data_IF_828838040138
#
_entry.id   IF_828838040138
#
_cell.length_a   1.000
_cell.length_b   1.000
_cell.length_c   1.000
_cell.angle_alpha   90.00
_cell.angle_beta   90.00
_cell.angle_gamma   90.00
#
_symmetry.space_group_name_H-M   'P 1'
#
loop_
_entity.id
_entity.type
_entity.pdbx_description
1 polymer ?
2 non-polymer ?
3 non-polymer ?
4 non-polymer ?
5 non-polymer ?
6 water ?
#
# COMPACT_ATOMS: atom_id res chain seq x y z
N UNK A 24 21.41 19.71 9.81
CA UNK A 24 20.70 20.93 10.09
C UNK A 24 19.33 20.68 10.70
N UNK A 25 19.07 19.42 11.01
CA UNK A 25 17.83 19.08 11.69
C UNK A 25 17.91 19.47 13.16
N UNK A 26 16.77 19.87 13.72
CA UNK A 26 16.73 20.07 15.15
C UNK A 26 16.87 18.73 15.87
N UNK A 27 17.12 18.81 17.17
CA UNK A 27 17.20 17.58 17.96
C UNK A 27 15.87 16.85 17.96
N UNK A 28 14.76 17.60 17.99
CA UNK A 28 13.45 16.98 17.97
C UNK A 28 13.18 16.30 16.63
N UNK A 29 13.63 16.93 15.53
CA UNK A 29 13.46 16.30 14.22
C UNK A 29 14.31 15.04 14.10
N UNK A 30 15.54 15.08 14.63
CA UNK A 30 16.38 13.89 14.60
C UNK A 30 15.77 12.76 15.41
N UNK A 31 15.25 13.09 16.60
CA UNK A 31 14.58 12.08 17.42
C UNK A 31 13.36 11.51 16.70
N UNK A 32 12.62 12.37 16.00
CA UNK A 32 11.42 11.93 15.28
C UNK A 32 11.76 10.93 14.18
N UNK A 33 12.79 11.22 13.38
CA UNK A 33 13.21 10.28 12.35
C UNK A 33 13.70 8.98 13.00
N UNK A 34 14.45 9.10 14.09
CA UNK A 34 14.93 7.91 14.78
C UNK A 34 13.78 7.03 15.22
N UNK A 35 12.73 7.62 15.78
CA UNK A 35 11.61 6.81 16.25
C UNK A 35 10.89 6.14 15.09
N UNK A 36 10.68 6.87 14.00
CA UNK A 36 10.03 6.28 12.83
C UNK A 36 10.87 5.16 12.24
N UNK A 37 12.20 5.36 12.12
CA UNK A 37 13.06 4.33 11.56
C UNK A 37 13.12 3.10 12.45
N UNK A 38 13.11 3.33 13.77
CA UNK A 38 13.03 2.21 14.71
C UNK A 38 11.75 1.41 14.49
N UNK A 39 10.62 2.11 14.38
CA UNK A 39 9.34 1.45 14.15
C UNK A 39 9.34 0.66 12.85
N UNK A 40 9.90 1.25 11.79
CA UNK A 40 9.98 0.55 10.51
C UNK A 40 10.83 -0.71 10.62
N UNK A 41 12.02 -0.59 11.23
CA UNK A 41 12.93 -1.73 11.37
C UNK A 41 12.26 -2.85 12.15
N UNK A 42 11.49 -2.51 13.18
CA UNK A 42 10.87 -3.51 14.03
C UNK A 42 9.68 -4.20 13.39
N UNK A 43 9.04 -3.58 12.39
CA UNK A 43 7.75 -4.04 11.95
C UNK A 43 7.65 -4.31 10.45
N UNK A 44 8.71 -4.10 9.70
CA UNK A 44 8.70 -4.35 8.25
C UNK A 44 9.63 -5.53 8.01
N UNK A 45 9.04 -6.71 7.84
CA UNK A 45 9.73 -7.93 7.46
C UNK A 45 10.06 -7.84 5.97
N UNK A 46 11.22 -7.30 5.61
CA UNK A 46 11.50 -7.02 4.21
C UNK A 46 11.77 -8.28 3.40
N UNK A 47 12.05 -9.39 4.06
CA UNK A 47 12.20 -10.67 3.37
C UNK A 47 10.91 -11.47 3.33
N UNK A 48 9.85 -10.98 3.98
CA UNK A 48 8.56 -11.67 4.00
C UNK A 48 8.70 -13.09 4.55
N UNK A 49 9.66 -13.28 5.46
CA UNK A 49 9.96 -14.62 5.96
C UNK A 49 8.79 -15.22 6.73
N UNK A 50 7.99 -14.39 7.38
CA UNK A 50 6.89 -14.89 8.20
C UNK A 50 5.54 -14.82 7.51
N UNK A 51 5.52 -14.58 6.21
CA UNK A 51 4.29 -14.68 5.42
C UNK A 51 4.15 -16.13 4.99
N UNK A 52 3.23 -16.85 5.63
CA UNK A 52 3.08 -18.29 5.42
C UNK A 52 1.60 -18.65 5.43
N UNK A 53 1.33 -19.89 5.05
CA UNK A 53 -0.01 -20.48 5.09
C UNK A 53 -1.02 -19.66 4.29
N UNK A 54 -0.57 -19.05 3.21
CA UNK A 54 -1.44 -18.26 2.38
C UNK A 54 -2.12 -19.15 1.34
N UNK A 55 -3.24 -18.67 0.82
CA UNK A 55 -3.93 -19.37 -0.24
C UNK A 55 -3.26 -19.15 -1.59
N UNK A 56 -3.48 -20.08 -2.51
CA UNK A 56 -2.95 -19.99 -3.86
C UNK A 56 -4.04 -20.36 -4.84
N UNK A 57 -3.94 -19.88 -6.08
CA UNK A 57 -4.93 -20.23 -7.09
C UNK A 57 -5.02 -21.73 -7.29
N UNK A 58 -6.22 -22.20 -7.60
CA UNK A 58 -6.43 -23.61 -7.82
C UNK A 58 -5.59 -24.15 -8.95
N UNK A 59 -5.35 -25.45 -8.88
CA UNK A 59 -4.67 -26.19 -9.94
C UNK A 59 -5.73 -26.77 -10.86
N UNK A 60 -5.45 -26.76 -12.17
CA UNK A 60 -6.36 -27.25 -13.19
C UNK A 60 -7.75 -26.62 -13.10
N UNK A 74 -29.21 -10.86 -15.72
CA UNK A 74 -29.80 -9.67 -15.11
C UNK A 74 -29.41 -8.40 -15.88
N UNK A 75 -29.63 -7.25 -15.25
CA UNK A 75 -29.27 -5.96 -15.86
C UNK A 75 -28.45 -5.13 -14.90
N UNK A 76 -28.97 -4.91 -13.69
CA UNK A 76 -28.19 -4.27 -12.65
C UNK A 76 -26.93 -5.08 -12.34
N UNK A 77 -27.10 -6.40 -12.17
CA UNK A 77 -25.97 -7.25 -11.84
C UNK A 77 -24.97 -7.36 -12.98
N UNK A 78 -25.44 -7.35 -14.23
CA UNK A 78 -24.52 -7.44 -15.35
C UNK A 78 -23.68 -6.17 -15.48
N UNK A 79 -24.25 -5.01 -15.14
CA UNK A 79 -23.48 -3.78 -15.12
C UNK A 79 -22.44 -3.80 -13.99
N UNK A 80 -22.77 -4.41 -12.86
CA UNK A 80 -21.81 -4.55 -11.78
C UNK A 80 -20.63 -5.42 -12.22
N UNK A 81 -20.91 -6.52 -12.92
CA UNK A 81 -19.84 -7.39 -13.38
C UNK A 81 -18.96 -6.69 -14.41
N UNK A 82 -19.54 -5.89 -15.29
CA UNK A 82 -18.74 -5.17 -16.28
C UNK A 82 -17.80 -4.19 -15.60
N UNK A 83 -18.25 -3.54 -14.53
CA UNK A 83 -17.38 -2.61 -13.82
C UNK A 83 -16.28 -3.36 -13.09
N UNK A 84 -16.61 -4.47 -12.44
CA UNK A 84 -15.62 -5.25 -11.70
C UNK A 84 -14.55 -5.77 -12.65
N UNK A 85 -14.93 -6.15 -13.88
CA UNK A 85 -13.93 -6.54 -14.86
C UNK A 85 -12.96 -5.40 -15.13
N UNK A 86 -13.47 -4.17 -15.24
CA UNK A 86 -12.60 -3.02 -15.45
C UNK A 86 -11.75 -2.73 -14.22
N UNK A 87 -12.29 -3.01 -13.03
CA UNK A 87 -11.54 -2.79 -11.79
C UNK A 87 -10.32 -3.68 -11.68
N UNK A 88 -10.30 -4.82 -12.40
CA UNK A 88 -9.26 -5.83 -12.24
C UNK A 88 -8.38 -6.04 -13.46
N UNK A 89 -8.86 -5.70 -14.66
CA UNK A 89 -8.21 -6.20 -15.88
C UNK A 89 -6.82 -5.59 -16.08
N UNK A 90 -6.57 -4.39 -15.56
CA UNK A 90 -5.27 -3.75 -15.73
C UNK A 90 -4.37 -3.91 -14.50
N UNK A 91 -4.76 -4.75 -13.56
CA UNK A 91 -4.00 -5.01 -12.34
C UNK A 91 -3.44 -6.42 -12.28
N UNK A 92 -3.41 -7.13 -13.41
CA UNK A 92 -3.03 -8.54 -13.41
C UNK A 92 -1.53 -8.72 -13.20
N UNK A 93 -1.17 -9.73 -12.39
CA UNK A 93 0.22 -10.12 -12.19
C UNK A 93 0.31 -11.64 -12.24
N UNK A 94 1.48 -12.11 -12.66
CA UNK A 94 1.86 -13.49 -12.46
C UNK A 94 2.56 -13.62 -11.11
N UNK A 95 2.64 -14.86 -10.63
CA UNK A 95 3.16 -15.13 -9.30
C UNK A 95 4.28 -16.15 -9.42
N UNK A 96 5.39 -15.91 -8.75
CA UNK A 96 6.49 -16.87 -8.67
C UNK A 96 6.80 -17.15 -7.20
N UNK A 97 6.93 -18.43 -6.85
CA UNK A 97 7.31 -18.85 -5.51
C UNK A 97 8.59 -19.66 -5.57
N UNK A 98 9.63 -19.17 -4.92
CA UNK A 98 10.93 -19.83 -4.90
C UNK A 98 11.06 -20.63 -3.61
N UNK A 99 11.19 -21.96 -3.74
CA UNK A 99 11.25 -22.79 -2.57
C UNK A 99 12.62 -22.73 -1.90
N UNK A 100 12.63 -23.00 -0.59
CA UNK A 100 13.89 -23.10 0.13
C UNK A 100 14.81 -24.14 -0.50
N UNK A 101 14.24 -25.18 -1.11
CA UNK A 101 15.04 -26.23 -1.73
C UNK A 101 15.58 -25.84 -3.10
N UNK A 102 15.24 -24.67 -3.62
CA UNK A 102 15.65 -24.29 -4.95
C UNK A 102 14.64 -24.58 -6.04
N UNK A 103 13.51 -25.20 -5.69
CA UNK A 103 12.45 -25.37 -6.66
C UNK A 103 11.77 -24.02 -6.93
N UNK A 104 11.09 -23.95 -8.06
CA UNK A 104 10.36 -22.74 -8.46
C UNK A 104 8.98 -23.11 -8.97
N UNK A 105 7.95 -22.51 -8.39
CA UNK A 105 6.60 -22.54 -8.92
C UNK A 105 6.27 -21.21 -9.57
N UNK A 106 5.66 -21.25 -10.76
CA UNK A 106 5.22 -20.06 -11.48
C UNK A 106 3.74 -20.19 -11.82
N UNK A 107 2.96 -19.12 -11.57
CA UNK A 107 1.54 -19.09 -11.92
C UNK A 107 1.28 -17.96 -12.88
N UNK A 108 0.68 -18.29 -14.02
CA UNK A 108 0.21 -17.30 -14.97
C UNK A 108 -1.31 -17.24 -14.92
N UNK A 109 -1.89 -16.07 -14.72
CA UNK A 109 -3.34 -15.98 -14.52
C UNK A 109 -4.09 -16.21 -15.82
N UNK A 110 -5.37 -16.59 -15.74
CA UNK A 110 -6.15 -16.80 -16.96
C UNK A 110 -6.53 -15.47 -17.60
N UNK A 111 -6.87 -15.55 -18.89
CA UNK A 111 -7.42 -14.37 -19.53
C UNK A 111 -8.89 -14.19 -19.12
N UNK A 112 -9.36 -12.95 -19.23
CA UNK A 112 -10.76 -12.67 -18.93
C UNK A 112 -11.63 -13.32 -19.99
N UNK A 113 -12.40 -14.34 -19.59
CA UNK A 113 -13.33 -15.01 -20.48
C UNK A 113 -14.76 -14.87 -19.98
N UNK A 114 -15.05 -13.76 -19.31
CA UNK A 114 -16.39 -13.45 -18.84
C UNK A 114 -16.86 -14.19 -17.62
N UNK A 115 -15.98 -14.94 -16.95
CA UNK A 115 -16.39 -15.72 -15.80
C UNK A 115 -15.62 -15.41 -14.53
N UNK A 116 -15.75 -16.27 -13.52
CA UNK A 116 -15.15 -16.08 -12.21
C UNK A 116 -13.63 -16.23 -12.22
N UNK A 117 -13.03 -16.58 -13.36
CA UNK A 117 -11.58 -16.77 -13.41
C UNK A 117 -10.82 -15.47 -13.16
N UNK A 118 -11.48 -14.32 -13.27
CA UNK A 118 -10.79 -13.06 -13.02
C UNK A 118 -10.49 -12.87 -11.54
N UNK A 119 -11.04 -13.71 -10.68
CA UNK A 119 -10.84 -13.62 -9.23
C UNK A 119 -9.81 -14.62 -8.72
N UNK A 120 -9.09 -15.32 -9.60
CA UNK A 120 -8.35 -16.49 -9.15
C UNK A 120 -7.25 -16.13 -8.17
N UNK A 121 -6.69 -14.93 -8.26
CA UNK A 121 -5.62 -14.53 -7.36
C UNK A 121 -6.11 -13.71 -6.18
N UNK A 122 -7.41 -13.43 -6.11
CA UNK A 122 -7.89 -12.57 -5.02
C UNK A 122 -7.70 -13.18 -3.64
N UNK A 123 -7.96 -14.46 -3.37
CA UNK A 123 -7.68 -14.98 -2.03
C UNK A 123 -6.22 -14.83 -1.65
N UNK A 124 -5.32 -15.13 -2.58
CA UNK A 124 -3.91 -14.98 -2.29
C UNK A 124 -3.59 -13.51 -1.99
N UNK A 125 -4.08 -12.60 -2.84
CA UNK A 125 -3.80 -11.17 -2.65
C UNK A 125 -4.37 -10.68 -1.33
N UNK A 126 -5.55 -11.19 -0.98
CA UNK A 126 -6.14 -10.85 0.32
C UNK A 126 -5.23 -11.29 1.46
N UNK A 127 -4.63 -12.48 1.34
CA UNK A 127 -3.73 -12.95 2.38
C UNK A 127 -2.46 -12.11 2.45
N UNK A 128 -1.87 -11.75 1.29
CA UNK A 128 -0.68 -10.90 1.31
C UNK A 128 -1.01 -9.53 1.89
N UNK A 129 -2.10 -8.91 1.43
CA UNK A 129 -2.45 -7.59 1.93
C UNK A 129 -2.73 -7.63 3.43
N UNK A 130 -3.39 -8.69 3.87
CA UNK A 130 -3.67 -8.84 5.30
C UNK A 130 -2.38 -8.93 6.09
N UNK A 131 -1.40 -9.68 5.58
CA UNK A 131 -0.08 -9.75 6.21
C UNK A 131 0.55 -8.37 6.31
N UNK A 132 0.49 -7.61 5.21
CA UNK A 132 1.07 -6.27 5.21
C UNK A 132 0.32 -5.36 6.16
N UNK A 133 -1.02 -5.46 6.20
CA UNK A 133 -1.77 -4.59 7.09
C UNK A 133 -1.42 -4.85 8.54
N UNK A 134 -1.21 -6.11 8.92
CA UNK A 134 -0.76 -6.40 10.29
C UNK A 134 0.55 -5.67 10.59
N UNK A 135 1.48 -5.69 9.63
CA UNK A 135 2.73 -4.99 9.84
C UNK A 135 2.55 -3.50 9.97
N UNK A 136 1.63 -2.92 9.19
CA UNK A 136 1.37 -1.48 9.25
C UNK A 136 0.74 -1.09 10.58
N UNK A 137 -0.15 -1.95 11.07
CA UNK A 137 -0.77 -1.70 12.37
C UNK A 137 0.29 -1.73 13.46
N UNK A 138 1.20 -2.72 13.39
CA UNK A 138 2.30 -2.82 14.34
C UNK A 138 3.22 -1.61 14.27
N UNK A 139 3.53 -1.16 13.05
CA UNK A 139 4.29 0.07 12.85
C UNK A 139 3.68 1.24 13.61
N UNK A 140 2.38 1.49 13.40
CA UNK A 140 1.73 2.61 14.05
C UNK A 140 1.80 2.50 15.56
N UNK A 141 1.57 1.29 16.08
CA UNK A 141 1.42 1.13 17.52
C UNK A 141 2.73 1.32 18.27
N UNK A 142 3.88 1.18 17.61
CA UNK A 142 5.21 1.41 18.20
C UNK A 142 5.54 2.89 18.33
N UNK A 143 4.86 3.75 17.57
CA UNK A 143 5.25 5.15 17.49
C UNK A 143 4.61 5.92 18.64
N UNK A 144 5.44 6.61 19.44
CA UNK A 144 4.93 7.36 20.58
C UNK A 144 3.77 8.28 20.19
N UNK A 145 3.95 9.07 19.14
CA UNK A 145 2.94 10.05 18.75
C UNK A 145 1.60 9.39 18.46
N UNK A 146 1.61 8.17 17.94
CA UNK A 146 0.37 7.47 17.64
C UNK A 146 -0.24 6.85 18.90
N UNK A 147 0.60 6.16 19.68
CA UNK A 147 0.18 5.54 20.92
C UNK A 147 -0.48 6.53 21.87
N UNK A 148 -0.04 7.78 21.82
CA UNK A 148 -0.58 8.80 22.73
C UNK A 148 -1.94 9.32 22.29
N UNK A 149 -2.41 8.97 21.09
CA UNK A 149 -3.73 9.38 20.63
C UNK A 149 -4.82 8.54 21.28
N UNK A 150 -6.03 9.09 21.41
CA UNK A 150 -7.17 8.27 21.86
C UNK A 150 -7.34 7.05 20.96
N UNK A 151 -7.72 5.93 21.59
CA UNK A 151 -7.79 4.66 20.85
C UNK A 151 -8.75 4.78 19.67
N UNK A 152 -9.84 5.55 19.82
CA UNK A 152 -10.78 5.68 18.71
C UNK A 152 -10.13 6.39 17.53
N UNK A 153 -9.27 7.38 17.80
CA UNK A 153 -8.58 8.06 16.71
C UNK A 153 -7.53 7.15 16.12
N UNK A 154 -6.86 6.34 16.95
CA UNK A 154 -5.90 5.38 16.40
C UNK A 154 -6.58 4.47 15.39
N UNK A 155 -7.78 3.98 15.72
CA UNK A 155 -8.51 3.10 14.82
C UNK A 155 -8.92 3.85 13.56
N UNK A 156 -9.44 5.08 13.72
CA UNK A 156 -9.86 5.85 12.56
C UNK A 156 -8.68 6.13 11.63
N UNK A 157 -7.49 6.40 12.20
CA UNK A 157 -6.34 6.71 11.35
C UNK A 157 -5.87 5.48 10.59
N UNK A 158 -5.87 4.33 11.24
CA UNK A 158 -5.43 3.09 10.58
C UNK A 158 -6.43 2.69 9.49
N UNK A 159 -7.73 2.79 9.78
CA UNK A 159 -8.73 2.55 8.73
C UNK A 159 -8.52 3.47 7.55
N UNK A 160 -8.19 4.74 7.84
CA UNK A 160 -7.99 5.70 6.77
C UNK A 160 -6.75 5.46 5.92
N UNK A 161 -5.67 4.95 6.52
CA UNK A 161 -4.37 4.95 5.87
C UNK A 161 -3.83 3.57 5.49
N UNK A 162 -4.49 2.48 5.89
CA UNK A 162 -3.89 1.14 5.75
C UNK A 162 -3.39 0.86 4.33
N UNK A 163 -4.24 1.10 3.31
CA UNK A 163 -3.83 0.86 1.94
C UNK A 163 -2.64 1.73 1.55
N UNK A 164 -2.64 2.99 1.99
CA UNK A 164 -1.55 3.90 1.61
C UNK A 164 -0.23 3.43 2.18
N UNK A 165 -0.21 3.06 3.46
CA UNK A 165 1.04 2.62 4.05
C UNK A 165 1.49 1.28 3.46
N UNK A 166 0.54 0.41 3.14
CA UNK A 166 0.89 -0.85 2.50
C UNK A 166 1.56 -0.59 1.15
N UNK A 167 0.97 0.29 0.35
CA UNK A 167 1.51 0.55 -0.99
C UNK A 167 2.87 1.23 -0.90
N UNK A 168 3.06 2.12 0.08
CA UNK A 168 4.38 2.73 0.28
C UNK A 168 5.42 1.68 0.62
N UNK A 169 5.08 0.72 1.50
CA UNK A 169 6.03 -0.35 1.76
C UNK A 169 6.26 -1.20 0.52
N UNK A 170 5.19 -1.52 -0.22
CA UNK A 170 5.38 -2.28 -1.46
C UNK A 170 6.28 -1.55 -2.45
N UNK A 171 6.25 -0.20 -2.48
CA UNK A 171 7.10 0.49 -3.45
C UNK A 171 8.57 0.20 -3.19
N UNK A 172 8.96 0.02 -1.94
CA UNK A 172 10.37 -0.23 -1.66
C UNK A 172 10.83 -1.60 -2.13
N UNK A 173 9.93 -2.53 -2.43
CA UNK A 173 10.34 -3.80 -3.01
C UNK A 173 9.96 -3.87 -4.48
N UNK A 174 9.55 -2.76 -5.07
CA UNK A 174 9.18 -2.76 -6.49
C UNK A 174 10.43 -2.61 -7.34
N UNK A 175 10.56 -3.47 -8.36
CA UNK A 175 11.66 -3.40 -9.32
C UNK A 175 11.08 -2.80 -10.60
N UNK A 176 11.43 -1.55 -10.86
CA UNK A 176 10.81 -0.84 -11.97
C UNK A 176 11.36 -1.30 -13.30
N UNK A 177 12.54 -1.91 -13.31
CA UNK A 177 13.09 -2.43 -14.57
C UNK A 177 12.33 -3.66 -15.04
N UNK A 178 11.84 -4.49 -14.12
CA UNK A 178 11.13 -5.70 -14.48
C UNK A 178 9.65 -5.65 -14.18
N UNK A 179 9.16 -4.57 -13.59
CA UNK A 179 7.74 -4.50 -13.24
C UNK A 179 7.34 -5.56 -12.24
N UNK A 180 8.16 -5.79 -11.23
CA UNK A 180 7.89 -6.87 -10.30
C UNK A 180 8.11 -6.43 -8.86
N UNK A 181 7.15 -6.79 -8.01
CA UNK A 181 7.30 -6.63 -6.58
C UNK A 181 8.00 -7.86 -6.03
N UNK A 182 9.19 -7.67 -5.47
CA UNK A 182 10.06 -8.75 -5.02
C UNK A 182 9.84 -8.92 -3.52
N UNK A 183 9.03 -9.90 -3.13
CA UNK A 183 8.63 -10.08 -1.75
C UNK A 183 9.25 -11.34 -1.18
N UNK A 184 10.57 -11.29 -1.01
CA UNK A 184 11.27 -12.45 -0.48
C UNK A 184 11.22 -13.58 -1.49
N UNK A 185 10.66 -14.70 -1.05
CA UNK A 185 10.54 -15.86 -1.92
C UNK A 185 9.39 -15.76 -2.91
N UNK A 186 8.54 -14.74 -2.78
CA UNK A 186 7.42 -14.50 -3.67
C UNK A 186 7.72 -13.31 -4.55
N UNK A 187 7.30 -13.40 -5.82
CA UNK A 187 7.44 -12.30 -6.77
C UNK A 187 6.13 -12.11 -7.52
N UNK A 188 5.74 -10.86 -7.73
CA UNK A 188 4.52 -10.54 -8.47
C UNK A 188 4.93 -9.67 -9.66
N UNK A 189 4.72 -10.18 -10.88
CA UNK A 189 5.20 -9.52 -12.08
C UNK A 189 4.03 -9.04 -12.92
N UNK A 190 4.04 -7.76 -13.26
CA UNK A 190 2.98 -7.19 -14.07
C UNK A 190 2.93 -7.90 -15.42
N UNK A 191 1.73 -8.30 -15.83
CA UNK A 191 1.60 -9.07 -17.06
C UNK A 191 1.82 -8.16 -18.26
N UNK A 192 2.81 -8.51 -19.08
CA UNK A 192 3.21 -7.70 -20.25
C UNK A 192 2.08 -7.75 -21.27
N UNK A 193 1.06 -6.93 -21.03
CA UNK A 193 -0.13 -6.89 -21.87
C UNK A 193 -0.07 -5.70 -22.82
N UNK A 195 -0.97 -3.75 -25.22
CA UNK A 195 -0.85 -2.45 -24.60
C UNK A 195 0.58 -1.93 -24.57
N UNK A 196 1.38 -2.47 -23.65
CA UNK A 196 2.78 -2.13 -23.55
C UNK A 196 3.09 -1.33 -22.30
N UNK A 197 4.29 -0.75 -22.28
CA UNK A 197 4.76 -0.01 -21.13
C UNK A 197 3.90 1.24 -20.90
N UNK A 198 3.67 2.02 -21.96
CA UNK A 198 2.91 3.25 -21.80
C UNK A 198 1.46 2.96 -21.44
N UNK A 199 0.85 1.96 -22.08
CA UNK A 199 -0.54 1.62 -21.79
C UNK A 199 -0.72 1.12 -20.37
N UNK A 200 0.33 0.60 -19.74
CA UNK A 200 0.25 0.18 -18.34
C UNK A 200 0.36 1.36 -17.38
N UNK A 201 1.04 2.43 -17.79
CA UNK A 201 1.08 3.64 -16.98
C UNK A 201 -0.26 4.35 -16.91
N UNK A 202 -1.31 3.85 -17.58
CA UNK A 202 -2.60 4.51 -17.47
C UNK A 202 -3.26 4.23 -16.13
N UNK A 203 -3.00 3.08 -15.55
CA UNK A 203 -3.59 2.73 -14.26
C UNK A 203 -2.93 3.57 -13.16
N UNK A 204 -3.68 4.41 -12.43
CA UNK A 204 -3.04 5.36 -11.51
C UNK A 204 -2.14 4.71 -10.47
N UNK A 205 -2.52 3.56 -9.91
CA UNK A 205 -1.65 2.99 -8.88
C UNK A 205 -0.36 2.45 -9.50
N UNK A 206 -0.40 2.01 -10.76
CA UNK A 206 0.83 1.56 -11.39
C UNK A 206 1.73 2.74 -11.74
N UNK A 207 1.15 3.79 -12.33
CA UNK A 207 1.91 5.01 -12.56
C UNK A 207 2.54 5.50 -11.27
N UNK A 208 1.80 5.40 -10.15
CA UNK A 208 2.33 5.85 -8.87
C UNK A 208 3.58 5.07 -8.49
N UNK A 209 3.54 3.74 -8.61
CA UNK A 209 4.71 2.97 -8.23
C UNK A 209 5.92 3.31 -9.08
N UNK A 210 5.72 3.51 -10.39
CA UNK A 210 6.87 3.84 -11.22
C UNK A 210 7.39 5.24 -10.91
N UNK A 211 6.48 6.19 -10.73
CA UNK A 211 6.87 7.57 -10.47
C UNK A 211 7.57 7.71 -9.13
N UNK A 212 7.07 7.00 -8.11
CA UNK A 212 7.70 7.08 -6.80
C UNK A 212 9.07 6.42 -6.81
N UNK A 213 9.21 5.29 -7.51
CA UNK A 213 10.51 4.63 -7.58
C UNK A 213 11.54 5.54 -8.24
N UNK A 214 11.10 6.34 -9.21
CA UNK A 214 12.02 7.23 -9.94
C UNK A 214 12.60 8.33 -9.05
N UNK A 215 11.94 8.66 -7.95
CA UNK A 215 12.46 9.69 -7.05
C UNK A 215 13.66 9.20 -6.25
N UNK A 216 13.90 7.89 -6.20
CA UNK A 216 15.07 7.31 -5.54
C UNK A 216 15.18 7.76 -4.09
N UNK A 217 14.10 7.53 -3.35
CA UNK A 217 14.03 8.03 -1.98
C UNK A 217 14.85 7.18 -1.04
N UNK A 218 15.29 7.81 0.04
CA UNK A 218 15.95 7.15 1.17
C UNK A 218 14.92 6.43 2.04
N UNK A 219 15.40 5.46 2.83
CA UNK A 219 14.52 4.83 3.81
C UNK A 219 13.83 5.86 4.69
N UNK A 220 14.57 6.90 5.08
CA UNK A 220 14.02 7.92 5.98
C UNK A 220 12.89 8.69 5.31
N UNK A 221 13.00 8.93 4.00
CA UNK A 221 11.94 9.64 3.30
C UNK A 221 10.70 8.76 3.15
N UNK A 222 10.88 7.47 2.88
CA UNK A 222 9.73 6.58 2.87
C UNK A 222 9.03 6.55 4.22
N UNK A 223 9.79 6.49 5.33
CA UNK A 223 9.10 6.35 6.60
C UNK A 223 8.42 7.66 6.99
N UNK A 224 8.98 8.81 6.59
CA UNK A 224 8.27 10.06 6.81
C UNK A 224 7.02 10.15 5.95
N UNK A 225 7.06 9.63 4.72
CA UNK A 225 5.83 9.53 3.92
C UNK A 225 4.78 8.70 4.64
N UNK A 226 5.19 7.55 5.20
CA UNK A 226 4.27 6.76 5.99
C UNK A 226 3.66 7.57 7.13
N UNK A 227 4.49 8.34 7.85
CA UNK A 227 3.97 9.11 8.98
C UNK A 227 3.00 10.18 8.52
N UNK A 228 3.32 10.86 7.42
CA UNK A 228 2.44 11.91 6.92
C UNK A 228 1.09 11.32 6.52
N UNK A 229 1.11 10.16 5.84
CA UNK A 229 -0.14 9.49 5.50
C UNK A 229 -0.91 9.04 6.75
N UNK A 230 -0.21 8.41 7.70
CA UNK A 230 -0.87 7.87 8.88
C UNK A 230 -1.55 8.98 9.68
N UNK A 231 -0.85 10.09 9.89
CA UNK A 231 -1.37 11.19 10.70
C UNK A 231 -2.13 12.19 9.84
N UNK A 232 -3.16 11.70 9.16
CA UNK A 232 -3.96 12.56 8.31
C UNK A 232 -5.18 13.03 9.11
N UNK A 233 -5.29 14.32 9.41
CA UNK A 233 -6.35 14.77 10.33
C UNK A 233 -7.76 14.70 9.77
N UNK A 234 -7.93 14.52 8.46
CA UNK A 234 -9.24 14.58 7.83
C UNK A 234 -9.79 13.20 7.45
N UNK A 235 -9.25 12.14 8.02
CA UNK A 235 -9.87 10.83 7.83
C UNK A 235 -11.24 10.81 8.52
N UNK A 236 -12.17 10.03 8.00
CA UNK A 236 -13.48 9.88 8.66
C UNK A 236 -13.31 9.42 10.11
N UNK A 237 -14.00 10.11 11.02
CA UNK A 237 -14.11 9.66 12.38
C UNK A 237 -13.09 10.22 13.34
N UNK A 238 -12.05 10.90 12.85
CA UNK A 238 -11.04 11.45 13.73
C UNK A 238 -11.65 12.56 14.58
N UNK A 239 -11.45 12.47 15.89
CA UNK A 239 -11.95 13.50 16.80
C UNK A 239 -10.89 14.53 17.14
N UNK A 240 -9.65 14.09 17.42
CA UNK A 240 -8.56 15.00 17.77
C UNK A 240 -7.94 15.62 16.52
N UNK A 241 -8.79 16.31 15.76
CA UNK A 241 -8.36 16.91 14.49
C UNK A 241 -7.13 17.78 14.67
N UNK A 242 -7.16 18.69 15.66
CA UNK A 242 -6.07 19.66 15.79
C UNK A 242 -4.77 18.99 16.20
N UNK A 243 -4.83 18.01 17.11
CA UNK A 243 -3.62 17.31 17.52
C UNK A 243 -3.00 16.59 16.33
N UNK A 244 -3.84 15.89 15.57
CA UNK A 244 -3.33 15.11 14.44
C UNK A 244 -2.79 16.03 13.36
N UNK A 245 -3.47 17.14 13.11
CA UNK A 245 -2.99 18.11 12.13
C UNK A 245 -1.64 18.69 12.55
N UNK A 246 -1.46 19.00 13.83
CA UNK A 246 -0.17 19.50 14.29
C UNK A 246 0.92 18.45 14.11
N UNK A 247 0.61 17.19 14.42
CA UNK A 247 1.57 16.11 14.25
C UNK A 247 1.97 15.96 12.79
N UNK A 248 0.98 15.97 11.90
CA UNK A 248 1.27 15.84 10.48
C UNK A 248 2.18 16.95 10.00
N UNK A 249 1.90 18.19 10.40
CA UNK A 249 2.75 19.30 9.97
C UNK A 249 4.18 19.13 10.46
N UNK A 250 4.37 18.59 11.66
CA UNK A 250 5.73 18.41 12.15
C UNK A 250 6.45 17.32 11.37
N UNK A 251 5.74 16.26 10.99
CA UNK A 251 6.38 15.25 10.13
C UNK A 251 6.72 15.82 8.76
N UNK A 252 5.82 16.66 8.22
CA UNK A 252 6.10 17.26 6.92
C UNK A 252 7.26 18.23 6.99
N UNK A 253 7.31 19.06 8.04
CA UNK A 253 8.45 19.96 8.22
C UNK A 253 9.75 19.17 8.38
N UNK A 254 9.71 18.07 9.14
CA UNK A 254 10.90 17.24 9.27
C UNK A 254 11.35 16.70 7.91
N UNK A 255 10.40 16.26 7.08
CA UNK A 255 10.76 15.77 5.76
C UNK A 255 11.36 16.86 4.90
N UNK A 256 10.74 18.04 4.91
CA UNK A 256 11.27 19.17 4.18
C UNK A 256 12.69 19.50 4.63
N UNK A 257 12.91 19.54 5.95
CA UNK A 257 14.24 19.82 6.48
C UNK A 257 15.23 18.71 6.14
N UNK A 258 14.82 17.44 6.26
CA UNK A 258 15.70 16.34 5.89
C UNK A 258 16.19 16.50 4.45
N UNK A 259 15.27 16.81 3.54
CA UNK A 259 15.64 16.93 2.14
C UNK A 259 16.59 18.10 1.94
N UNK A 260 16.32 19.23 2.60
CA UNK A 260 17.20 20.38 2.45
C UNK A 260 18.60 20.10 2.95
N UNK A 261 18.71 19.34 4.06
CA UNK A 261 19.99 19.05 4.68
C UNK A 261 20.78 17.96 3.97
N UNK A 262 20.14 17.12 3.15
CA UNK A 262 20.80 15.95 2.60
C UNK A 262 20.78 15.85 1.08
N UNK A 263 20.08 16.73 0.37
CA UNK A 263 19.96 16.63 -1.08
C UNK A 263 20.15 17.97 -1.78
N UNK A 264 21.40 18.40 -1.94
CA UNK A 264 21.65 19.68 -2.62
C UNK A 264 21.65 19.59 -4.14
N UNK A 265 21.44 18.40 -4.71
CA UNK A 265 21.60 18.25 -6.15
C UNK A 265 20.41 18.85 -6.91
N UNK A 266 20.68 19.42 -8.09
CA UNK A 266 19.58 19.99 -8.91
C UNK A 266 18.44 19.01 -9.18
N UNK A 267 18.75 17.71 -9.31
CA UNK A 267 17.70 16.74 -9.55
C UNK A 267 16.66 16.70 -8.44
N UNK A 268 17.03 17.11 -7.23
CA UNK A 268 16.14 17.06 -6.09
C UNK A 268 15.54 18.40 -5.75
N UNK A 269 15.69 19.40 -6.62
CA UNK A 269 14.90 20.61 -6.45
C UNK A 269 13.42 20.23 -6.49
N UNK A 270 12.67 20.81 -5.58
CA UNK A 270 11.24 20.62 -5.45
C UNK A 270 10.88 19.19 -5.02
N UNK A 271 11.85 18.39 -4.57
CA UNK A 271 11.56 17.01 -4.17
C UNK A 271 10.51 16.94 -3.07
N UNK A 272 10.60 17.82 -2.06
CA UNK A 272 9.59 17.81 -1.02
C UNK A 272 8.20 18.03 -1.62
N UNK A 273 8.07 19.02 -2.52
CA UNK A 273 6.76 19.29 -3.08
C UNK A 273 6.27 18.14 -3.96
N UNK A 274 7.19 17.48 -4.67
CA UNK A 274 6.80 16.31 -5.46
C UNK A 274 6.26 15.21 -4.56
N UNK A 275 6.94 14.96 -3.44
CA UNK A 275 6.50 13.92 -2.52
C UNK A 275 5.12 14.24 -1.96
N UNK A 276 4.91 15.49 -1.53
CA UNK A 276 3.62 15.84 -0.97
C UNK A 276 2.53 15.70 -2.01
N UNK A 277 2.84 16.05 -3.27
CA UNK A 277 1.84 15.88 -4.32
C UNK A 277 1.53 14.41 -4.53
N UNK A 278 2.54 13.54 -4.45
CA UNK A 278 2.32 12.10 -4.55
C UNK A 278 1.45 11.60 -3.39
N UNK A 279 1.65 12.14 -2.19
CA UNK A 279 0.84 11.70 -1.07
C UNK A 279 -0.61 12.09 -1.24
N UNK A 280 -0.87 13.27 -1.83
CA UNK A 280 -2.25 13.65 -2.14
C UNK A 280 -2.86 12.71 -3.18
N UNK A 281 -2.09 12.40 -4.23
CA UNK A 281 -2.54 11.43 -5.23
C UNK A 281 -2.79 10.07 -4.60
N UNK A 282 -1.92 9.65 -3.69
CA UNK A 282 -2.10 8.33 -3.08
C UNK A 282 -3.39 8.26 -2.27
N UNK A 283 -3.80 9.37 -1.63
CA UNK A 283 -5.07 9.36 -0.91
C UNK A 283 -6.23 9.20 -1.88
N UNK A 284 -6.15 9.82 -3.06
CA UNK A 284 -7.20 9.66 -4.07
C UNK A 284 -7.25 8.23 -4.58
N UNK A 285 -6.09 7.63 -4.83
CA UNK A 285 -6.04 6.25 -5.30
C UNK A 285 -6.59 5.29 -4.25
N UNK A 286 -6.27 5.55 -2.97
CA UNK A 286 -6.84 4.77 -1.87
C UNK A 286 -8.36 4.77 -1.94
N UNK A 287 -8.97 5.94 -2.08
CA UNK A 287 -10.43 5.98 -2.17
C UNK A 287 -10.93 5.17 -3.35
N UNK A 288 -10.24 5.25 -4.49
CA UNK A 288 -10.73 4.57 -5.68
C UNK A 288 -10.54 3.06 -5.57
N UNK A 289 -9.40 2.62 -5.01
CA UNK A 289 -9.23 1.18 -4.85
C UNK A 289 -10.11 0.63 -3.75
N UNK A 290 -10.46 1.46 -2.77
CA UNK A 290 -11.46 1.03 -1.79
C UNK A 290 -12.81 0.82 -2.45
N UNK A 291 -13.18 1.71 -3.39
CA UNK A 291 -14.41 1.50 -4.15
C UNK A 291 -14.36 0.21 -4.94
N UNK A 292 -13.24 -0.06 -5.61
CA UNK A 292 -13.09 -1.33 -6.33
C UNK A 292 -13.29 -2.50 -5.39
N UNK A 293 -12.62 -2.48 -4.24
CA UNK A 293 -12.72 -3.57 -3.28
C UNK A 293 -14.18 -3.83 -2.91
N UNK A 294 -14.93 -2.77 -2.63
CA UNK A 294 -16.31 -2.96 -2.21
C UNK A 294 -17.17 -3.46 -3.37
N UNK A 295 -16.89 -3.00 -4.59
CA UNK A 295 -17.61 -3.52 -5.75
C UNK A 295 -17.35 -5.02 -5.93
N UNK A 296 -16.10 -5.45 -5.83
CA UNK A 296 -15.78 -6.86 -5.97
C UNK A 296 -16.43 -7.65 -4.84
N UNK A 297 -16.30 -7.16 -3.61
CA UNK A 297 -16.87 -7.84 -2.45
C UNK A 297 -18.37 -8.05 -2.60
N UNK A 298 -19.05 -7.10 -3.23
CA UNK A 298 -20.50 -7.17 -3.37
C UNK A 298 -20.91 -8.38 -4.20
N UNK A 299 -20.20 -8.67 -5.28
CA UNK A 299 -20.56 -9.79 -6.16
C UNK A 299 -19.70 -11.03 -5.93
N UNK A 300 -18.61 -10.92 -5.18
CA UNK A 300 -17.70 -12.05 -4.96
C UNK A 300 -16.97 -11.84 -3.65
N UNK A 301 -17.60 -12.21 -2.53
CA UNK A 301 -16.99 -11.95 -1.22
C UNK A 301 -15.66 -12.65 -1.07
N UNK A 302 -14.66 -11.92 -0.58
CA UNK A 302 -13.34 -12.52 -0.39
C UNK A 302 -12.51 -11.80 0.67
N UNK A 303 -12.95 -10.65 1.16
CA UNK A 303 -12.15 -9.91 2.13
C UNK A 303 -11.96 -10.72 3.41
N UNK A 304 -10.73 -10.72 3.91
CA UNK A 304 -10.42 -11.37 5.18
C UNK A 304 -11.06 -10.58 6.32
N UNK A 305 -11.17 -11.18 7.51
CA UNK A 305 -11.72 -10.42 8.65
C UNK A 305 -10.99 -9.09 8.91
N UNK A 306 -9.66 -9.07 8.88
CA UNK A 306 -8.96 -7.80 9.11
C UNK A 306 -9.29 -6.80 8.00
N UNK A 307 -9.34 -7.25 6.74
CA UNK A 307 -9.73 -6.34 5.67
C UNK A 307 -11.15 -5.82 5.90
N UNK A 308 -12.06 -6.68 6.35
CA UNK A 308 -13.42 -6.21 6.60
C UNK A 308 -13.43 -5.12 7.65
N UNK A 309 -12.67 -5.30 8.73
CA UNK A 309 -12.59 -4.30 9.79
C UNK A 309 -12.01 -2.99 9.26
N UNK A 310 -10.93 -3.07 8.46
CA UNK A 310 -10.27 -1.86 7.99
C UNK A 310 -11.07 -1.10 6.94
N UNK A 311 -11.84 -1.81 6.11
CA UNK A 311 -12.46 -1.17 4.95
C UNK A 311 -13.96 -1.02 5.10
N UNK A 312 -14.50 -1.28 6.28
CA UNK A 312 -15.90 -0.99 6.56
C UNK A 312 -16.88 -2.04 6.12
N UNK A 313 -16.75 -3.26 6.65
CA UNK A 313 -17.64 -4.39 6.37
C UNK A 313 -17.97 -5.04 7.70
N UNK A 314 -19.23 -4.95 8.13
CA UNK A 314 -19.60 -5.35 9.49
C UNK A 314 -19.85 -6.85 9.63
N UNK A 315 -20.05 -7.56 8.52
CA UNK A 315 -20.57 -8.90 8.57
C UNK A 315 -22.08 -8.99 8.51
N UNK A 316 -22.76 -7.83 8.40
CA UNK A 316 -24.21 -7.74 8.33
C UNK A 316 -24.88 -8.49 9.49
X LIG B 1 -5.69 0.01 16.99
X LIG B 1 -4.58 0.63 17.63
X LIG B 1 -6.42 -0.87 17.97
X LIG B 1 -5.49 -1.56 18.77
X LIG C 1 11.23 3.78 -15.19
X LIG C 1 10.14 4.59 -14.78
X LIG C 1 10.74 2.64 -16.06
X LIG C 1 11.57 1.51 -15.86
X LIG D 1 14.75 0.41 -0.15
X LIG D 1 14.49 -0.60 -1.09
X LIG D 1 14.39 1.74 -0.76
X LIG D 1 15.19 1.95 -1.92
X LIG D 1 14.57 2.86 0.25
X LIG D 1 15.92 3.27 0.17
X LIG E 1 -9.02 -1.34 12.81
X LIG E 1 -7.91 -2.27 13.24
X LIG E 1 -8.32 -3.12 14.42
X LIG E 1 -6.78 -1.46 13.54
X LIG F 1 -1.43 -3.99 -6.06
X LIG F 1 -0.41 -4.96 -5.89
X LIG F 1 -0.44 -5.92 -4.85
X LIG F 1 -1.48 -5.85 -3.94
X LIG F 1 -2.49 -4.89 -4.05
X LIG F 1 -2.45 -3.98 -5.10
X LIG F 1 -3.59 -4.78 -3.08
X LIG F 1 -4.93 -4.43 -3.18
X LIG F 1 -5.78 -4.43 -1.67
X LIG F 1 -5.74 -4.00 -4.68
X LIG F 1 0.63 -4.94 -6.77
X LIG F 1 -1.44 -2.99 -7.22
X LIG F 1 0.63 -7.03 -4.76
X LIG F 1 -0.20 -2.07 -7.16
X LIG F 1 -2.69 -2.10 -7.18
X LIG F 1 -1.45 -3.73 -8.56
X LIG F 1 0.33 -7.99 -3.59
X LIG F 1 0.66 -7.88 -6.04
X LIG F 1 2.03 -6.44 -4.53
X LIG F 1 -4.91 -4.39 -0.49
X LIG F 1 -6.79 -5.64 -1.66
X LIG F 1 -6.31 -7.02 -1.66
X LIG F 1 -7.09 -7.83 -2.60
X LIG F 1 -6.70 -3.17 -1.86
X LIG F 1 -7.59 -2.69 -0.83
X LIG F 1 -8.20 -1.43 -1.27
X LIG F 1 -5.64 -2.59 -5.04
X LIG F 1 -5.21 -4.97 -5.80
X LIG F 1 -5.39 -6.40 -5.73
X LIG F 1 -6.12 -6.84 -6.95
X LIG F 1 -7.20 -4.51 -4.43
X LIG F 1 -8.35 -3.67 -4.73
X LIG F 1 -9.51 -4.52 -4.96
#
# INVERSE_FOLDING_TARGET
MKKGHHHHHHGSERTGTQPLGVQGLTEEQRMMIRELMDAQMKTFDTTFSHFKNFRLPGVLSSGCELPESLQAPSREEAAKWSQVRKDLCSLKVSLQLRGEDGSVWNYKPPADSGGKEIFSLLPHMADMSTYMFKGIISFAKVISYFRDLPIEDQISLLKGAAFELCQLRFNTVFNAETGTWECGRLSYCLEDTAGGFQQLLLEPMLKFHYMLKKLQLHEEEYVLMQAISLFSPDRPGVLQHRVVDQLQEQFAITLKSYIECNRPQPAHRFLFLKIMAMLTELRSINAQHTQRLLRIQDIHPFATPLMQELFGITGSLVPR
EDO C1 O1 C2 O2
EDO C1 O1 C2 O2
GOL C1 O1 C2 O2 C3 O3
IPA C1 C2 C3 O2
SRL C1 C2 C3 C4 C5 C6 C7 C8 P9 P10 O11 C12 C13 C14 C15 C16 C17 C18 C19 O20 O21 C22 C23 O24 C25 C26 O27 O28 C29 C30 O31 C32 C33
#
